data_IF_690414493952
#
_entry.id   IF_690414493952
#
_cell.length_a   1.000
_cell.length_b   1.000
_cell.length_c   1.000
_cell.angle_alpha   90.00
_cell.angle_beta   90.00
_cell.angle_gamma   90.00
#
_symmetry.space_group_name_H-M   'P 1'
#
loop_
_entity.id
_entity.type
_entity.pdbx_description
1 polymer ?
#
# COMPACT_ATOMS: atom_id res chain seq x y z
N UNK A 1 -26.84 -13.38 26.85
CA UNK A 1 -26.54 -11.78 26.96
C UNK A 1 -26.46 -11.16 25.39
N UNK A 2 -27.28 -9.98 25.17
CA UNK A 2 -27.13 -9.52 23.52
C UNK A 2 -25.81 -9.03 23.82
N UNK A 3 -24.71 -9.35 22.83
CA UNK A 3 -24.11 -8.56 22.05
C UNK A 3 -23.93 -6.79 22.14
N UNK A 4 -23.73 -6.15 21.96
CA UNK A 4 -23.89 -4.76 21.63
C UNK A 4 -23.87 -4.91 20.55
N UNK A 5 -24.78 -3.70 19.30
CA UNK A 5 -24.44 -3.68 18.07
C UNK A 5 -23.29 -2.77 17.37
N UNK A 6 -22.47 -2.39 18.50
CA UNK A 6 -21.42 -1.23 17.68
C UNK A 6 -20.31 -1.32 19.07
N UNK A 7 -19.60 -1.09 18.46
CA UNK A 7 -17.69 -1.24 19.31
C UNK A 7 -17.17 -0.08 19.29
N UNK A 8 -16.50 0.91 19.83
CA UNK A 8 -15.46 1.63 19.32
C UNK A 8 -14.18 0.97 19.63
N UNK A 9 -13.13 1.46 18.56
CA UNK A 9 -11.59 0.85 18.69
C UNK A 9 -10.88 2.04 18.39
N UNK A 10 -9.83 2.13 19.59
CA UNK A 10 -8.75 3.23 19.50
C UNK A 10 -7.83 2.51 18.44
N UNK A 11 -7.41 3.71 17.91
CA UNK A 11 -5.70 3.87 17.38
C UNK A 11 -4.85 3.13 18.15
N UNK A 12 -3.81 2.24 17.45
CA UNK A 12 -2.53 2.02 18.83
C UNK A 12 -1.43 2.56 17.94
N UNK A 13 -1.44 3.17 16.80
CA UNK A 13 -0.18 3.79 15.60
C UNK A 13 -1.14 4.37 14.82
N UNK A 14 0.30 4.87 14.34
CA UNK A 14 -0.04 5.68 12.89
C UNK A 14 1.02 5.24 11.91
N UNK A 15 0.80 5.15 10.49
CA UNK A 15 2.09 4.69 9.51
C UNK A 15 2.35 5.78 9.02
N UNK A 16 3.66 6.15 8.86
CA UNK A 16 4.36 6.68 7.95
C UNK A 16 4.95 6.48 7.02
N UNK A 17 4.18 6.44 5.73
CA UNK A 17 4.67 5.69 4.17
C UNK A 17 5.22 6.79 3.91
N UNK A 18 5.94 5.57 2.26
CA UNK A 18 6.13 6.78 1.22
C UNK A 18 4.83 7.38 0.11
N UNK A 19 3.87 6.87 0.78
CA UNK A 19 2.91 7.22 -0.13
C UNK A 19 2.15 8.67 0.62
N UNK A 20 2.12 9.36 -0.40
CA UNK A 20 1.50 10.68 -0.11
C UNK A 20 -0.09 11.24 -0.49
N UNK A 21 -0.30 10.29 -1.54
CA UNK A 21 -1.74 9.86 -1.42
C UNK A 21 -2.31 8.54 -2.25
N UNK A 22 -3.51 8.31 -2.57
CA UNK A 22 -3.90 7.12 -2.97
C UNK A 22 -4.08 6.57 -4.09
N UNK A 23 -3.57 7.70 -5.12
CA UNK A 23 -2.61 7.15 -6.43
C UNK A 23 -1.39 6.74 -6.73
N UNK A 24 -0.78 5.61 -7.01
CA UNK A 24 -0.07 5.15 -6.80
C UNK A 24 0.13 3.97 -5.94
N UNK A 25 -0.82 3.87 -4.52
CA UNK A 25 -0.49 2.72 -3.68
C UNK A 25 -1.02 1.61 -4.47
N UNK A 26 -0.21 0.35 -4.17
CA UNK A 26 -0.37 -0.95 -4.70
C UNK A 26 -1.77 -1.81 -4.59
N UNK A 27 -2.76 -1.98 -5.00
CA UNK A 27 -4.03 -2.86 -4.89
C UNK A 27 -4.12 -3.50 -3.95
N UNK A 28 -2.53 -4.37 -3.41
CA UNK A 28 -2.85 -5.13 -2.60
C UNK A 28 -1.04 -5.54 -1.74
N UNK A 29 -1.05 -5.98 -0.96
CA UNK A 29 -0.03 -6.20 -0.31
C UNK A 29 1.05 -6.59 -1.01
N UNK A 30 2.29 -6.65 -1.11
CA UNK A 30 3.28 -7.42 -1.35
C UNK A 30 3.39 -7.12 -3.00
N UNK A 31 2.80 -6.54 -3.54
CA UNK A 31 3.24 -6.22 -5.20
C UNK A 31 4.47 -5.82 -4.95
N UNK A 32 4.57 -4.28 -4.08
CA UNK A 32 5.56 -3.47 -4.15
C UNK A 32 6.21 -3.74 -2.86
N UNK A 33 7.53 -4.70 -3.21
CA UNK A 33 8.28 -4.94 -1.90
C UNK A 33 9.27 -3.69 -1.14
N UNK A 34 9.43 -2.55 -2.34
CA UNK A 34 10.58 -2.09 -1.81
C UNK A 34 9.68 -0.40 -1.36
N UNK A 35 8.32 -0.57 -1.13
CA UNK A 35 7.37 0.70 -0.24
C UNK A 35 7.90 0.34 1.09
N UNK A 36 8.62 1.37 1.98
CA UNK A 36 8.75 1.55 2.78
C UNK A 36 7.86 2.51 3.45
N UNK A 37 7.89 1.72 5.28
CA UNK A 37 6.92 2.79 5.90
C UNK A 37 7.29 1.92 7.27
N UNK A 38 6.95 3.41 8.27
CA UNK A 38 7.04 3.06 10.05
C UNK A 38 5.57 3.04 10.69
N UNK A 39 5.66 2.48 11.39
CA UNK A 39 4.65 2.43 12.48
C UNK A 39 5.06 3.09 13.60
N UNK A 40 4.80 4.03 13.47
CA UNK A 40 4.25 4.45 15.36
C UNK A 40 3.69 4.16 16.12
N UNK A 41 4.19 3.32 17.08
CA UNK A 41 3.32 3.16 18.70
C UNK A 41 2.92 4.77 19.02
N UNK A 42 1.34 4.87 19.29
CA UNK A 42 0.91 6.13 20.05
C UNK A 42 0.47 5.71 21.70
N UNK A 43 0.72 6.49 22.91
CA UNK A 43 0.41 6.13 23.86
C UNK A 43 -1.36 5.81 24.27
N UNK A 44 -1.42 4.90 24.97
CA UNK A 44 -0.74 4.21 25.96
C UNK A 44 0.07 3.21 25.42
N UNK A 45 -0.11 2.64 24.14
CA UNK A 45 0.16 1.51 23.60
C UNK A 45 1.92 1.18 23.11
N UNK A 46 2.72 2.73 23.25
CA UNK A 46 4.08 3.08 22.99
C UNK A 46 5.08 2.78 23.78
N UNK A 47 4.48 0.61 24.20
CA UNK A 47 5.42 0.07 24.99
C UNK A 47 6.31 -0.81 24.29
N UNK A 48 8.05 -0.77 24.44
CA UNK A 48 8.80 -2.19 24.18
C UNK A 48 8.25 -3.61 24.82
N UNK A 49 7.51 -3.93 25.76
CA UNK A 49 7.51 -5.41 26.30
C UNK A 49 5.85 -5.46 25.47
N UNK A 50 5.36 -4.75 25.07
CA UNK A 50 3.90 -5.22 24.18
C UNK A 50 4.43 -5.46 22.78
N UNK A 51 5.78 -5.87 22.04
CA UNK A 51 6.22 -5.73 21.06
C UNK A 51 7.49 -7.12 21.44
N UNK A 52 7.71 -7.48 23.04
CA UNK A 52 8.89 -8.43 22.73
C UNK A 52 8.28 -9.69 22.32
N UNK A 53 8.89 -10.27 21.35
CA UNK A 53 8.92 -11.18 20.59
C UNK A 53 9.18 -11.30 19.17
N UNK A 54 8.01 -10.12 18.59
CA UNK A 54 8.02 -10.21 17.49
C UNK A 54 8.82 -9.96 16.28
N UNK A 55 10.15 -9.54 16.65
CA UNK A 55 11.39 -9.63 15.86
C UNK A 55 11.55 -11.11 15.54
N UNK A 56 11.04 -12.26 15.91
CA UNK A 56 11.25 -13.62 16.06
C UNK A 56 10.11 -14.10 14.27
N UNK A 57 9.40 -13.14 13.97
CA UNK A 57 8.52 -13.51 12.52
C UNK A 57 9.26 -12.69 11.48
N UNK A 58 8.94 -13.30 10.67
CA UNK A 58 9.43 -12.39 9.55
C UNK A 58 7.97 -11.39 8.64
N UNK A 59 7.04 -11.61 9.35
CA UNK A 59 6.08 -10.64 8.55
C UNK A 59 4.87 -10.64 9.57
N UNK A 60 3.71 -9.44 9.80
CA UNK A 60 2.87 -9.51 10.45
C UNK A 60 1.76 -8.96 9.58
N UNK A 61 0.60 -9.04 10.26
CA UNK A 61 -0.74 -8.49 10.13
C UNK A 61 -0.59 -7.10 10.29
N UNK A 62 -1.55 -6.35 9.56
CA UNK A 62 -1.83 -5.18 10.25
C UNK A 62 -2.97 -4.74 10.13
N UNK A 63 -4.12 -4.38 10.79
CA UNK A 63 -5.30 -3.92 10.96
C UNK A 63 -5.62 -2.49 11.03
N UNK A 64 -6.39 -1.78 10.15
CA UNK A 64 -6.00 -0.51 9.82
C UNK A 64 -7.56 0.01 9.28
N UNK A 65 -7.40 1.38 9.26
CA UNK A 65 -8.62 1.77 9.08
C UNK A 65 -8.39 3.01 7.90
N UNK A 66 -9.17 2.96 6.53
CA UNK A 66 -9.16 3.61 5.18
C UNK A 66 -9.68 4.89 5.64
N UNK A 67 -9.15 5.93 6.06
CA UNK A 67 -9.06 6.86 7.13
C UNK A 67 -9.07 8.29 6.31
N UNK A 68 -9.06 7.82 5.04
CA UNK A 68 -9.57 8.74 3.49
C UNK A 68 -10.68 8.79 2.92
N UNK A 69 -11.69 7.68 3.75
CA UNK A 69 -12.70 6.93 2.88
C UNK A 69 -14.05 6.88 3.95
N UNK A 70 -13.58 7.74 5.06
CA UNK A 70 -14.71 7.42 6.33
C UNK A 70 -15.84 8.48 6.10
N UNK A 71 -15.92 9.42 5.31
CA UNK A 71 -17.07 10.51 5.21
C UNK A 71 -17.78 10.06 4.30
N UNK A 72 -17.63 8.94 3.26
CA UNK A 72 -18.44 8.68 2.61
C UNK A 72 -19.49 7.22 2.76
N UNK A 73 -20.93 7.56 2.87
CA UNK A 73 -21.98 6.39 2.84
C UNK A 73 -21.84 5.12 1.99
N UNK A 74 -21.42 4.07 2.80
CA UNK A 74 -21.49 2.48 1.82
C UNK A 74 -21.95 2.33 1.14
N UNK A 75 -21.96 1.72 0.16
CA UNK A 75 -22.98 1.16 -0.70
C UNK A 75 -22.57 -0.66 -0.44
N UNK A 76 -23.63 -0.99 -0.63
CA UNK A 76 -24.13 -2.58 -0.40
C UNK A 76 -23.22 -2.90 -2.01
N UNK A 77 -23.32 -2.73 -3.04
CA UNK A 77 -22.26 -3.02 -4.24
C UNK A 77 -21.34 -1.69 -4.78
N UNK A 78 -20.31 -2.22 -5.35
CA UNK A 78 -18.98 -1.76 -5.81
C UNK A 78 -18.66 -2.06 -7.61
N UNK A 79 -18.13 -1.00 -7.69
CA UNK A 79 -17.89 -1.34 -9.34
C UNK A 79 -15.99 -2.05 -9.45
N UNK A 80 -15.67 -2.99 -9.27
CA UNK A 80 -14.37 -3.80 -8.78
C UNK A 80 -13.46 -3.15 -10.44
N UNK A 81 -12.30 -2.34 -10.25
CA UNK A 81 -11.48 -2.06 -11.43
C UNK A 81 -10.93 -3.37 -12.33
N UNK A 82 -10.50 -4.34 -11.85
CA UNK A 82 -10.34 -5.10 -12.26
C UNK A 82 -11.54 -6.06 -13.20
N UNK A 83 -12.88 -5.41 -12.89
CA UNK A 83 -14.01 -5.94 -14.18
C UNK A 83 -14.24 -4.69 -15.04
N UNK A 84 -13.14 -4.22 -15.19
CA UNK A 84 -13.62 -2.88 -16.12
C UNK A 84 -14.41 -1.76 -16.25
N UNK A 85 -14.90 -1.97 -14.34
CA UNK A 85 -15.83 -1.17 -13.80
C UNK A 85 -17.26 -1.21 -14.36
N UNK A 86 -17.36 -1.73 -15.12
CA UNK A 86 -19.00 -2.32 -16.03
C UNK A 86 -19.51 -3.43 -14.72
N UNK A 87 -19.01 -4.20 -14.10
CA UNK A 87 -19.80 -5.41 -13.75
C UNK A 87 -19.74 -4.54 -12.13
N UNK A 88 -20.67 -5.00 -11.43
CA UNK A 88 -21.21 -4.42 -10.32
C UNK A 88 -20.79 -5.74 -9.24
N UNK A 89 -20.12 -5.64 -7.89
CA UNK A 89 -20.21 -6.90 -7.19
C UNK A 89 -20.81 -6.28 -5.81
N UNK A 90 -20.77 -7.32 -4.78
CA UNK A 90 -21.47 -6.81 -3.19
C UNK A 90 -20.21 -6.58 -2.87
N UNK A 91 -20.05 -5.28 -1.82
CA UNK A 91 -19.13 -5.02 -0.86
C UNK A 91 -18.14 -5.99 -0.67
N UNK A 92 -18.76 -7.11 0.60
CA UNK A 92 -18.39 -8.21 1.17
C UNK A 92 -17.57 -8.82 0.03
N UNK A 93 -17.70 -9.28 -0.88
CA UNK A 93 -17.55 -9.88 -2.48
C UNK A 93 -16.29 -8.54 -2.96
N UNK A 94 -15.29 -8.56 -2.18
CA UNK A 94 -14.57 -7.05 -3.02
C UNK A 94 -13.74 -6.97 -1.92
N UNK A 95 -12.17 -5.93 -2.03
CA UNK A 95 -11.77 -5.24 -1.37
C UNK A 95 -11.80 -4.07 -1.67
N UNK A 96 -12.39 -3.54 -1.56
CA UNK A 96 -13.24 -2.10 -1.51
C UNK A 96 -12.44 -1.56 -0.37
N UNK A 97 -12.45 0.19 -0.44
CA UNK A 97 -11.97 0.73 0.70
C UNK A 97 -13.82 0.93 1.85
N UNK A 98 -14.89 1.25 0.80
CA UNK A 98 -15.89 1.97 1.05
C UNK A 98 -16.84 0.90 1.62
N UNK A 99 -16.62 0.63 2.83
CA UNK A 99 -17.24 -0.79 3.66
C UNK A 99 -17.82 -0.27 4.67
N UNK A 100 -19.01 -1.09 5.64
CA UNK A 100 -19.63 -0.83 6.48
C UNK A 100 -18.53 -0.16 7.81
N UNK A 101 -17.78 -1.14 7.59
CA UNK A 101 -16.45 -0.39 8.86
C UNK A 101 -15.10 -1.02 8.03
N UNK A 102 -14.84 0.33 7.74
CA UNK A 102 -13.51 0.93 6.89
C UNK A 102 -12.09 0.57 7.47
N UNK A 103 -12.16 -1.17 7.64
CA UNK A 103 -10.99 -1.86 8.39
C UNK A 103 -10.37 -2.43 7.01
N UNK A 104 -9.04 -1.94 6.96
CA UNK A 104 -8.48 -3.08 5.72
C UNK A 104 -7.26 -3.82 6.74
N UNK A 105 -6.63 -4.61 5.47
CA UNK A 105 -5.91 -5.91 6.71
C UNK A 105 -4.88 -5.77 5.29
N UNK A 106 -3.45 -5.57 6.12
CA UNK A 106 -2.43 -5.81 5.04
C UNK A 106 -1.19 -6.73 6.15
N UNK A 107 -0.47 -7.92 4.66
CA UNK A 107 0.88 -8.51 5.42
C UNK A 107 1.71 -7.97 5.26
N UNK A 108 2.47 -7.06 5.87
CA UNK A 108 4.24 -6.97 5.74
C UNK A 108 5.13 -7.00 6.19
N UNK A 109 6.17 -7.57 5.49
CA UNK A 109 7.46 -7.95 5.96
C UNK A 109 7.75 -6.63 6.87
N UNK A 110 7.86 -7.15 8.09
CA UNK A 110 8.83 -6.85 9.54
C UNK A 110 9.97 -6.27 9.24
N UNK A 111 10.93 -5.12 9.70
CA UNK A 111 12.07 -4.97 9.64
C UNK A 111 12.15 -4.08 11.12
N UNK A 112 13.13 -3.25 10.96
CA UNK A 112 13.50 -2.98 12.91
C UNK A 112 12.84 -2.65 13.72
N UNK A 113 12.50 -3.07 14.94
CA UNK A 113 11.78 -2.37 16.28
C UNK A 113 12.79 -1.35 17.09
N UNK A 114 12.24 -0.31 17.15
CA UNK A 114 13.41 0.74 17.89
C UNK A 114 12.85 1.64 18.77
N UNK A 115 13.13 2.46 19.17
CA UNK A 115 12.81 4.05 20.06
C UNK A 115 13.89 4.74 19.50
N UNK A 116 13.17 5.63 19.00
CA UNK A 116 13.51 7.25 18.89
C UNK A 116 12.98 8.16 20.09
N UNK A 117 13.38 8.91 20.87
CA UNK A 117 13.46 9.67 22.18
C UNK A 117 11.96 8.87 23.26
N UNK A 118 10.83 9.41 22.83
CA UNK A 118 9.54 8.98 23.38
C UNK A 118 8.69 7.89 22.43
N UNK A 119 9.05 7.57 21.05
CA UNK A 119 8.77 7.33 20.35
C UNK A 119 8.76 5.91 20.04
N UNK A 120 8.14 4.79 19.43
CA UNK A 120 8.30 3.38 19.27
C UNK A 120 7.95 2.83 17.93
N UNK A 121 8.94 2.88 17.02
CA UNK A 121 8.92 2.07 16.10
C UNK A 121 9.00 0.94 15.24
N UNK A 122 8.09 0.66 14.19
CA UNK A 122 8.25 -0.56 13.60
C UNK A 122 8.60 -0.01 12.24
N UNK A 123 9.93 -0.66 11.77
CA UNK A 123 9.53 -0.62 10.01
C UNK A 123 9.14 -1.62 9.60
N UNK A 124 8.71 -1.47 8.36
CA UNK A 124 7.43 -2.05 7.47
C UNK A 124 7.96 -2.12 6.10
N UNK A 125 8.31 -3.58 5.03
CA UNK A 125 8.56 -3.67 3.88
C UNK A 125 7.47 -3.74 3.33
N UNK A 126 7.21 -3.50 2.26
CA UNK A 126 5.97 -4.37 1.40
C UNK A 126 4.54 -3.69 1.72
N UNK A 127 4.54 -2.21 1.99
CA UNK A 127 3.12 -1.82 2.41
C UNK A 127 2.45 -0.83 1.36
N UNK A 128 1.08 -1.04 1.62
CA UNK A 128 -0.09 -0.83 1.10
C UNK A 128 -0.61 0.34 1.75
N UNK A 129 -0.35 1.21 2.31
CA UNK A 129 -1.03 1.82 3.69
C UNK A 129 -0.66 3.71 2.81
N UNK A 130 -1.71 4.09 3.01
CA UNK A 130 -1.23 5.46 2.85
C UNK A 130 -0.45 6.37 4.07
N UNK A 131 -0.05 7.54 3.71
CA UNK A 131 0.68 7.99 4.97
C UNK A 131 -0.26 8.61 5.55
N UNK A 132 -0.16 8.73 7.76
CA UNK A 132 -0.98 8.94 8.20
C UNK A 132 -2.20 8.13 8.51
N UNK A 133 -2.18 7.04 8.13
CA UNK A 133 -3.50 5.42 8.08
C UNK A 133 -2.69 5.17 9.66
N UNK A 134 -4.25 5.42 10.41
CA UNK A 134 -4.19 4.95 12.00
C UNK A 134 -4.19 3.03 11.79
N UNK A 135 -3.53 2.56 12.60
CA UNK A 135 -3.70 1.48 13.10
C UNK A 135 -4.37 0.76 14.23
N UNK A 136 -5.33 0.12 14.14
CA UNK A 136 -5.90 -0.42 15.15
C UNK A 136 -5.08 -1.75 15.79
N UNK A 137 -4.24 -2.78 15.62
CA UNK A 137 -3.89 -4.23 16.22
C UNK A 137 -2.71 -4.51 14.46
N UNK A 138 -1.61 -5.17 15.68
CA UNK A 138 -0.72 -5.98 14.65
C UNK A 138 -0.89 -7.57 15.34
N UNK A 139 -0.54 -8.51 14.45
CA UNK A 139 -0.14 -9.92 15.27
C UNK A 139 0.85 -10.58 14.31
N UNK A 140 1.25 -11.14 14.75
CA UNK A 140 2.29 -12.33 14.08
C UNK A 140 1.41 -12.98 12.90
N UNK A 141 2.57 -12.64 11.55
CA UNK A 141 2.05 -13.84 10.29
C UNK A 141 1.98 -15.81 10.63
N UNK A 142 1.17 -15.98 10.52
CA UNK A 142 1.66 -17.59 11.22
C UNK A 142 1.38 -18.49 9.40
N UNK A 143 2.13 -18.97 9.13
CA UNK A 143 2.31 -19.95 7.55
C UNK A 143 1.72 -21.14 7.88
N UNK A 144 1.20 -21.87 9.29
CA UNK A 144 0.52 -23.05 9.69
C UNK A 144 -0.97 -22.52 9.89
N UNK A 145 -1.43 -21.14 10.03
CA UNK A 145 -2.66 -20.60 10.42
C UNK A 145 -3.15 -20.01 9.23
N UNK A 146 -2.16 -18.95 8.53
CA UNK A 146 -2.51 -18.17 7.77
C UNK A 146 -2.64 -18.08 6.02
N UNK A 147 -1.53 -19.57 5.88
CA UNK A 147 -1.74 -19.61 3.71
C UNK A 147 -2.18 -20.89 3.67
N UNK A 148 -3.42 -20.30 3.61
CA UNK A 148 -4.23 -21.27 2.77
C UNK A 148 -3.98 -21.33 1.29
N UNK A 149 -2.93 -22.23 0.75
CA UNK A 149 -2.24 -22.67 -0.56
C UNK A 149 -3.73 -23.47 -1.77
N UNK A 150 -4.57 -23.82 -1.23
CA UNK A 150 -5.89 -24.03 -2.44
C UNK A 150 -6.50 -22.80 -2.44
N UNK A 151 -6.64 -21.57 -1.91
CA UNK A 151 -7.42 -20.94 -1.90
C UNK A 151 -7.78 -19.80 -3.76
N UNK A 152 -9.04 -19.92 -3.83
CA UNK A 152 -9.65 -19.08 -5.29
C UNK A 152 -9.89 -17.71 -4.61
N UNK A 153 -9.43 -17.07 -5.44
CA UNK A 153 -9.82 -15.88 -6.13
C UNK A 153 -10.58 -15.02 -6.47
N UNK A 154 -11.73 -16.36 -7.00
CA UNK A 154 -12.72 -15.75 -8.02
C UNK A 154 -12.86 -14.77 -9.18
N UNK A 155 -12.68 -13.78 -9.44
CA UNK A 155 -12.76 -12.70 -10.44
C UNK A 155 -11.27 -12.22 -10.41
N UNK A 156 -10.85 -12.26 -9.45
CA UNK A 156 -9.02 -11.90 -9.42
C UNK A 156 -8.20 -12.36 -10.25
N UNK A 157 -7.56 -11.54 -11.31
CA UNK A 157 -6.78 -12.42 -12.27
C UNK A 157 -5.43 -12.88 -11.30
N UNK A 158 -4.69 -14.04 -11.72
CA UNK A 158 -4.13 -14.59 -11.37
C UNK A 158 -2.29 -14.27 -11.74
N UNK A 159 -1.18 -14.23 -11.03
CA UNK A 159 -0.13 -13.52 -11.29
C UNK A 159 -0.05 -13.47 -12.81
N UNK A 160 -0.19 -14.99 -13.39
CA UNK A 160 0.07 -15.43 -15.11
C UNK A 160 -0.96 -14.43 -15.72
N UNK A 161 -2.10 -14.27 -15.03
CA UNK A 161 -2.81 -13.22 -16.13
C UNK A 161 -2.51 -11.86 -16.27
N UNK A 162 -1.45 -11.30 -15.45
CA UNK A 162 -1.09 -10.40 -15.73
C UNK A 162 -0.27 -10.01 -15.94
N UNK A 163 -0.20 -9.48 -17.59
CA UNK A 163 0.68 -9.09 -18.71
C UNK A 163 1.64 -7.55 -17.83
N UNK A 164 2.09 -7.61 -17.54
CA UNK A 164 3.62 -6.44 -17.12
C UNK A 164 4.26 -5.79 -18.43
N UNK A 165 3.86 -4.48 -18.40
CA UNK A 165 4.55 -3.52 -19.38
C UNK A 165 5.64 -3.59 -18.85
N UNK A 166 7.03 -3.30 -19.48
CA UNK A 166 8.29 -3.01 -19.16
C UNK A 166 8.07 -1.28 -18.78
N UNK A 167 8.55 -0.89 -17.51
CA UNK A 167 9.00 -0.01 -17.07
C UNK A 167 10.48 0.81 -17.31
N UNK A 168 10.79 1.78 -18.19
CA UNK A 168 11.50 2.40 -18.72
C UNK A 168 11.65 3.62 -18.39
N UNK A 169 13.05 4.02 -18.01
CA UNK A 169 13.33 5.62 -17.66
C UNK A 169 14.13 6.32 -18.56
N UNK A 170 13.71 7.53 -18.66
CA UNK A 170 14.44 8.28 -19.81
C UNK A 170 16.30 8.72 -18.49
N UNK A 171 16.60 9.65 -19.84
CA UNK A 171 18.15 9.74 -19.44
C UNK A 171 17.83 10.52 -17.97
N UNK A 172 17.01 11.61 -18.03
CA UNK A 172 16.93 12.27 -17.38
C UNK A 172 16.34 12.02 -15.69
N UNK A 173 15.29 10.85 -16.35
CA UNK A 173 14.92 10.41 -14.98
C UNK A 173 15.68 9.15 -14.32
N UNK A 174 17.34 8.66 -15.12
CA UNK A 174 17.92 7.85 -14.44
C UNK A 174 18.96 8.99 -14.03
N UNK A 175 19.46 9.80 -14.29
CA UNK A 175 20.16 10.46 -13.70
C UNK A 175 19.85 11.25 -12.07
N UNK A 176 18.52 11.76 -12.31
CA UNK A 176 17.70 11.85 -10.94
C UNK A 176 17.83 11.13 -10.08
N UNK A 177 17.34 9.75 -10.58
CA UNK A 177 17.31 8.43 -9.40
C UNK A 177 18.55 8.06 -8.81
N UNK A 178 19.91 8.34 -9.61
CA UNK A 178 21.38 8.40 -9.26
C UNK A 178 21.79 9.67 -8.10
N UNK A 179 21.23 10.07 -8.27
CA UNK A 179 21.53 11.93 -7.71
C UNK A 179 20.53 12.47 -6.13
N UNK A 180 19.65 11.26 -6.54
CA UNK A 180 18.32 11.31 -5.29
C UNK A 180 18.76 10.26 -3.93
N UNK A 181 19.59 8.79 -4.24
CA UNK A 181 20.97 8.23 -3.84
C UNK A 181 22.11 8.63 -3.37
N UNK A 182 22.41 9.38 -3.98
CA UNK A 182 23.80 9.86 -3.10
C UNK A 182 23.31 11.21 -2.25
N UNK A 183 22.15 11.91 -2.68
CA UNK A 183 22.28 12.81 -1.83
C UNK A 183 21.48 12.31 0.12
N UNK A 184 20.56 11.14 -0.17
CA UNK A 184 19.54 10.43 0.96
C UNK A 184 20.47 9.22 0.95
N UNK A 185 20.96 8.61 0.70
CA UNK A 185 21.41 7.67 0.45
C UNK A 185 20.00 6.44 0.78
N UNK A 186 19.20 6.42 -0.54
CA UNK A 186 17.71 5.73 -0.56
C UNK A 186 17.64 5.41 -2.31
N UNK A 187 17.45 4.35 -2.43
CA UNK A 187 17.12 4.40 -3.92
C UNK A 187 15.89 4.12 -4.15
N UNK A 188 15.44 4.33 -5.39
CA UNK A 188 14.38 5.13 -5.86
C UNK A 188 13.35 4.34 -6.97
N UNK A 189 14.46 4.36 -7.86
CA UNK A 189 14.22 3.14 -9.43
C UNK A 189 13.33 2.16 -8.98
N UNK A 190 13.71 1.29 -8.23
CA UNK A 190 13.21 0.05 -8.00
C UNK A 190 11.80 0.65 -7.42
N UNK A 191 11.61 1.18 -6.47
CA UNK A 191 10.20 1.45 -5.92
C UNK A 191 9.73 2.20 -7.14
N UNK A 192 10.05 3.43 -7.89
CA UNK A 192 9.08 3.44 -8.79
C UNK A 192 8.94 2.49 -10.02
N UNK A 193 9.37 1.91 -10.14
CA UNK A 193 9.59 0.47 -11.14
C UNK A 193 8.34 -0.48 -10.60
N UNK A 194 8.46 -0.52 -10.18
CA UNK A 194 7.62 -1.63 -9.17
C UNK A 194 6.09 -0.74 -8.94
N UNK A 195 6.27 0.51 -8.32
CA UNK A 195 4.65 0.95 -8.62
C UNK A 195 3.61 0.84 -10.17
N UNK A 196 4.91 1.44 -10.90
CA UNK A 196 4.73 2.04 -12.22
C UNK A 196 3.84 0.40 -12.75
N UNK A 197 5.01 -0.58 -13.00
CA UNK A 197 3.83 -1.98 -13.01
C UNK A 197 3.10 -2.17 -12.91
N UNK A 198 2.22 -1.97 -12.19
CA UNK A 198 1.01 -2.29 -11.44
C UNK A 198 0.08 -1.48 -12.34
N UNK A 199 0.13 -0.30 -13.28
CA UNK A 199 -0.55 0.54 -14.00
C UNK A 199 -1.57 1.11 -12.44
N UNK A 200 -1.31 2.27 -12.20
CA UNK A 200 -1.56 2.94 -11.23
C UNK A 200 -2.74 3.61 -11.79
N UNK A 201 -3.08 3.60 -13.07
CA UNK A 201 -4.25 4.75 -13.56
C UNK A 201 -5.24 3.98 -13.54
N UNK A 202 -6.40 4.71 -12.96
CA UNK A 202 -8.12 4.25 -13.36
C UNK A 202 -7.55 3.66 -14.33
N UNK A 203 -8.91 2.39 -14.51
CA UNK A 203 -9.54 1.54 -15.60
C UNK A 203 -10.01 2.33 -16.59
N UNK A 204 -10.50 2.95 -16.38
CA UNK A 204 -11.44 4.21 -17.29
C UNK A 204 -10.20 4.91 -18.23
N UNK A 205 -8.29 4.67 -17.66
CA UNK A 205 -7.46 5.49 -18.49
C UNK A 205 -6.62 4.71 -19.04
N UNK A 206 -6.88 3.36 -19.03
CA UNK A 206 -5.81 2.53 -19.32
C UNK A 206 -5.75 2.25 -21.05
N UNK A 207 -6.90 2.65 -21.89
CA UNK A 207 -6.36 3.33 -23.18
C UNK A 207 -5.71 4.28 -23.81
N UNK A 208 -5.38 5.36 -23.23
CA UNK A 208 -4.83 6.35 -23.01
C UNK A 208 -3.61 6.48 -22.81
N UNK A 209 -2.83 6.61 -23.77
CA UNK A 209 -1.18 6.33 -24.43
C UNK A 209 -0.21 8.12 -24.27
N UNK A 210 0.22 8.42 -23.85
CA UNK A 210 1.46 9.54 -24.12
C UNK A 210 0.77 10.77 -23.05
N UNK A 211 -0.79 10.66 -22.30
CA UNK A 211 -0.84 11.35 -21.17
C UNK A 211 0.17 11.63 -20.35
N UNK A 212 0.63 12.42 -19.60
CA UNK A 212 1.51 12.50 -18.50
C UNK A 212 0.39 12.33 -17.58
N UNK A 213 1.30 11.38 -16.54
CA UNK A 213 0.59 11.33 -15.50
C UNK A 213 1.96 11.57 -13.91
N UNK A 214 0.88 12.01 -12.85
CA UNK A 214 2.21 12.03 -11.72
C UNK A 214 1.75 10.90 -10.88
N UNK A 215 2.80 10.86 -9.59
CA UNK A 215 2.73 9.97 -8.45
C UNK A 215 3.37 10.50 -7.14
N UNK A 216 2.70 11.26 -6.14
CA UNK A 216 3.44 11.40 -5.26
C UNK A 216 4.25 10.30 -4.15
N UNK A 217 5.39 10.44 -4.11
CA UNK A 217 6.27 9.47 -2.89
C UNK A 217 6.89 10.24 -2.48
N UNK A 218 6.99 10.26 -1.11
CA UNK A 218 7.13 11.30 -0.01
C UNK A 218 6.99 12.83 -0.90
N UNK A 219 8.41 13.76 -0.65
CA UNK A 219 8.48 14.66 -1.24
C UNK A 219 8.98 15.01 -2.62
N UNK A 220 8.66 13.90 -3.38
CA UNK A 220 8.95 13.40 -4.95
C UNK A 220 7.39 13.37 -5.46
N UNK A 221 7.77 14.14 -7.11
CA UNK A 221 6.58 13.85 -7.94
C UNK A 221 6.89 12.93 -9.18
N UNK A 222 6.77 11.97 -9.44
CA UNK A 222 7.18 11.05 -10.53
C UNK A 222 6.30 11.10 -11.50
N UNK A 223 7.22 11.97 -12.81
CA UNK A 223 6.16 11.75 -13.86
C UNK A 223 6.50 10.86 -14.68
N UNK A 224 5.27 10.31 -15.61
CA UNK A 224 5.35 8.97 -16.26
C UNK A 224 4.33 9.25 -17.55
N UNK A 225 4.31 7.94 -18.19
CA UNK A 225 3.17 8.08 -19.20
C UNK A 225 3.25 6.55 -19.60
N UNK A 226 2.14 5.79 -20.08
CA UNK A 226 1.93 4.76 -20.87
C UNK A 226 2.73 5.31 -22.35
N UNK A 227 3.08 3.83 -23.12
CA UNK A 227 3.53 3.90 -24.48
C UNK A 227 2.94 2.21 -24.66
N UNK A 228 2.82 2.25 -25.98
CA UNK A 228 1.48 1.10 -26.84
C UNK A 228 2.80 -0.36 -25.92
N UNK A 229 3.51 -0.55 -26.18
CA UNK A 229 4.55 -1.23 -25.17
C UNK A 229 5.02 -1.69 -23.93
N UNK A 230 5.13 -0.24 -23.54
CA UNK A 230 6.01 0.06 -22.42
C UNK A 230 5.32 1.00 -21.51
N UNK A 231 5.94 1.65 -20.15
CA UNK A 231 5.46 2.56 -19.25
C UNK A 231 6.90 3.40 -19.33
N UNK A 232 6.91 4.53 -19.32
CA UNK A 232 8.13 5.63 -19.21
C UNK A 232 7.86 6.31 -18.32
N UNK A 233 8.88 6.22 -17.57
CA UNK A 233 9.99 7.51 -16.50
C UNK A 233 9.84 8.76 -16.97
N UNK A 234 9.38 9.81 -17.23
CA UNK A 234 9.73 11.06 -17.92
C UNK A 234 10.62 11.94 -16.95
N UNK A 235 10.32 12.08 -15.60
CA UNK A 235 11.39 12.78 -14.83
C UNK A 235 10.94 12.56 -13.45
N UNK A 236 11.65 13.35 -12.31
CA UNK A 236 11.28 13.90 -11.39
C UNK A 236 11.90 14.48 -10.75
N UNK A 237 10.39 14.82 -9.73
CA UNK A 237 10.26 16.20 -9.24
C UNK A 237 10.38 16.43 -8.18
N UNK A 238 11.34 17.55 -7.07
CA UNK A 238 10.95 17.49 -5.96
C UNK A 238 9.68 18.31 -5.58
N UNK A 239 8.77 18.56 -4.56
CA UNK A 239 7.65 18.71 -3.78
C UNK A 239 7.81 19.75 -2.82
#
# INVERSE_FOLDING_TARGET
MSSPNSFNLATIGVVHSCYKEKFGIPRQPGLVTEATARLELIPPYNRLDALEGLDGFSHIWIQFIFHACITENWKAKIRPPRLGGKTKMGVFATRATHRPNPIGLSVVKIGRIYQEDKKIFIDLHGADLLDGTPVLDIKPYLPYADNIVDAKGGFAPTPAQTMKKPVLFSELAKSQCTQYQNLHNKEIATLIKQIIEQDPRPSYLSEQLDREHGIKLWNLNVKWCARIDHFEILRIEQT
#
